data_IF_811976037067
#
_entry.id   IF_811976037067
#
_cell.length_a   1.000
_cell.length_b   1.000
_cell.length_c   1.000
_cell.angle_alpha   90.00
_cell.angle_beta   90.00
_cell.angle_gamma   90.00
#
_symmetry.space_group_name_H-M   'P 1'
#
loop_
_entity.id
_entity.type
_entity.pdbx_description
1 polymer ?
#
# COMPACT_ATOMS: atom_id res chain seq x y z
N UNK A 1 13.18 25.49 -4.18
CA UNK A 1 12.06 24.65 -4.41
C UNK A 1 11.07 26.09 -5.06
N UNK A 2 10.56 26.54 -6.36
CA UNK A 2 9.50 27.15 -6.39
C UNK A 2 7.71 26.63 -6.00
N UNK A 3 7.04 27.23 -5.58
CA UNK A 3 5.29 27.13 -5.60
C UNK A 3 4.89 27.48 -7.41
N UNK A 4 4.33 26.21 -7.54
CA UNK A 4 3.70 26.31 -8.63
C UNK A 4 2.45 26.48 -9.08
N UNK A 5 1.44 26.01 -8.20
CA UNK A 5 0.15 26.19 -8.09
C UNK A 5 -0.51 25.88 -6.20
N UNK A 6 -1.59 26.18 -5.63
CA UNK A 6 -1.98 25.84 -4.69
C UNK A 6 -3.22 25.93 -4.80
N UNK A 7 -3.77 24.71 -3.82
CA UNK A 7 -5.41 24.72 -4.03
C UNK A 7 -6.07 24.82 -2.18
N UNK A 8 -7.09 25.39 -1.88
CA UNK A 8 -7.35 24.65 -0.94
C UNK A 8 -8.72 24.09 -0.92
N UNK A 9 -8.86 23.49 0.50
CA UNK A 9 -9.62 22.08 0.41
C UNK A 9 -10.34 22.81 2.10
N UNK A 10 -11.75 22.37 2.17
CA UNK A 10 -12.39 22.49 3.24
C UNK A 10 -11.80 21.52 4.83
N UNK A 11 -11.50 20.57 4.49
CA UNK A 11 -10.90 19.21 4.94
C UNK A 11 -9.60 18.78 4.96
N UNK A 12 -9.02 18.76 6.57
CA UNK A 12 -7.39 18.69 6.47
C UNK A 12 -7.38 16.86 5.24
N UNK A 13 -6.04 16.82 4.38
CA UNK A 13 -5.92 16.01 3.86
C UNK A 13 -5.10 15.04 4.35
N UNK A 14 -5.92 13.13 4.35
CA UNK A 14 -4.97 12.40 5.68
C UNK A 14 -4.46 11.63 4.34
N UNK A 15 -4.60 11.48 3.03
CA UNK A 15 -4.13 10.17 2.40
C UNK A 15 -4.58 10.92 0.69
N UNK A 16 -3.08 10.11 0.18
CA UNK A 16 -3.49 10.74 -1.44
C UNK A 16 -2.53 9.97 -2.45
N UNK A 17 -3.07 9.74 -4.08
CA UNK A 17 -2.19 8.66 -4.61
C UNK A 17 -2.42 9.90 -6.25
N UNK A 18 -1.50 9.40 -6.84
CA UNK A 18 -1.87 10.11 -8.34
C UNK A 18 -1.96 8.63 -9.21
N UNK A 19 -2.01 7.58 -8.41
CA UNK A 19 -2.96 6.66 -9.33
C UNK A 19 -4.39 6.51 -9.63
N UNK A 20 -5.00 7.69 -9.60
CA UNK A 20 -6.18 7.96 -9.83
C UNK A 20 -6.29 8.19 -11.79
N UNK A 21 -5.14 8.23 -12.44
CA UNK A 21 -5.52 8.50 -13.80
C UNK A 21 -4.20 8.41 -14.43
N UNK A 22 -4.34 8.27 -15.55
CA UNK A 22 -2.66 7.98 -16.73
C UNK A 22 -1.55 9.05 -16.01
N UNK A 23 0.07 8.94 -16.81
CA UNK A 23 0.44 9.76 -16.14
C UNK A 23 0.16 10.71 -16.83
N UNK A 24 0.10 11.03 -18.40
CA UNK A 24 0.18 12.07 -18.95
C UNK A 24 -1.15 12.99 -17.98
N UNK A 25 -2.34 12.41 -17.79
CA UNK A 25 -3.05 13.52 -17.12
C UNK A 25 -2.95 14.27 -15.88
N UNK A 26 -2.09 13.06 -14.83
CA UNK A 26 -1.20 13.22 -13.41
C UNK A 26 -2.85 13.88 -12.67
N UNK A 27 -3.35 13.57 -12.06
CA UNK A 27 -4.56 13.57 -11.76
C UNK A 27 -4.27 13.51 -10.23
N UNK A 28 -4.83 14.41 -9.11
CA UNK A 28 -4.34 13.97 -7.59
C UNK A 28 -5.91 13.28 -6.69
N UNK A 29 -5.54 12.26 -6.57
CA UNK A 29 -7.03 11.88 -5.64
C UNK A 29 -6.83 12.11 -4.75
N UNK A 30 -6.96 12.26 -3.48
CA UNK A 30 -7.12 12.78 -2.21
C UNK A 30 -8.11 11.95 -1.44
N UNK A 31 -8.00 11.87 -0.12
CA UNK A 31 -8.63 11.73 0.94
C UNK A 31 -8.84 12.40 2.20
N UNK A 32 -9.72 13.22 2.82
CA UNK A 32 -10.05 13.70 3.62
C UNK A 32 -10.13 13.19 4.91
N UNK A 33 -10.37 14.02 6.44
CA UNK A 33 -10.48 13.72 7.35
C UNK A 33 -12.09 13.75 7.86
N UNK A 34 -12.96 14.24 6.64
CA UNK A 34 -14.00 14.01 6.69
C UNK A 34 -14.84 13.08 6.07
N UNK A 35 -13.94 12.36 5.47
CA UNK A 35 -14.16 11.24 4.65
C UNK A 35 -14.38 10.66 3.60
N UNK A 36 -14.37 12.20 2.34
CA UNK A 36 -14.78 12.70 1.31
C UNK A 36 -13.15 12.28 -0.04
N UNK A 37 -13.68 11.61 -0.67
CA UNK A 37 -12.43 11.45 -1.75
C UNK A 37 -12.94 12.75 -2.92
N UNK A 38 -11.85 12.94 -3.48
CA UNK A 38 -11.91 14.09 -4.02
C UNK A 38 -10.92 13.99 -5.23
N UNK A 39 -10.78 13.76 -6.37
CA UNK A 39 -10.20 13.86 -7.55
C UNK A 39 -9.98 15.41 -7.96
N UNK A 40 -8.55 16.17 -8.14
CA UNK A 40 -7.75 17.13 -8.54
C UNK A 40 -7.15 17.10 -10.27
N UNK A 41 -7.25 17.77 -10.92
CA UNK A 41 -6.43 18.05 -11.60
C UNK A 41 -5.21 19.23 -11.29
N UNK A 42 -3.54 18.86 -11.53
CA UNK A 42 -2.85 19.77 -10.79
C UNK A 42 -2.58 20.96 -11.92
N UNK A 43 -3.68 21.29 -12.89
CA UNK A 43 -3.33 22.36 -13.92
C UNK A 43 -4.49 23.15 -13.34
N UNK A 44 -5.43 22.87 -12.67
CA UNK A 44 -7.18 23.71 -12.26
C UNK A 44 -7.01 22.97 -11.10
N UNK A 45 -6.69 22.99 -10.32
CA UNK A 45 -6.70 22.97 -8.44
C UNK A 45 -7.82 23.66 -8.13
N UNK A 46 -8.84 24.50 -8.51
CA UNK A 46 -9.87 25.48 -8.25
C UNK A 46 -10.98 24.42 -7.87
N UNK A 47 -11.20 23.51 -8.26
CA UNK A 47 -12.02 22.34 -8.24
C UNK A 47 -12.20 21.04 -8.67
N UNK A 48 -12.28 20.20 -7.69
CA UNK A 48 -12.58 18.82 -7.88
C UNK A 48 -13.05 17.92 -9.62
N UNK A 49 -12.24 17.86 -10.18
CA UNK A 49 -12.53 16.71 -11.73
C UNK A 49 -13.86 15.77 -10.87
N UNK A 50 -13.54 15.12 -10.13
CA UNK A 50 -14.41 14.08 -9.29
C UNK A 50 -14.41 14.04 -7.65
N UNK A 51 -15.46 14.12 -7.35
CA UNK A 51 -15.70 14.41 -5.64
C UNK A 51 -17.30 13.43 -5.27
N UNK A 52 -17.08 12.78 -4.35
CA UNK A 52 -17.92 11.74 -3.47
C UNK A 52 -17.63 11.63 -2.41
N UNK A 53 -18.61 11.34 -1.14
CA UNK A 53 -18.67 11.44 -0.08
C UNK A 53 -18.42 9.71 0.18
N UNK A 54 -17.38 8.97 0.06
CA UNK A 54 -16.67 7.60 0.17
C UNK A 54 -16.71 6.57 1.81
N UNK A 55 -16.84 7.89 3.03
CA UNK A 55 -16.46 6.68 4.04
C UNK A 55 -17.70 7.69 4.95
N UNK A 56 -18.16 7.24 5.94
CA UNK A 56 -18.89 7.86 6.82
C UNK A 56 -17.72 8.54 8.32
N UNK A 57 -16.64 8.57 7.97
CA UNK A 57 -15.47 8.99 8.97
C UNK A 57 -14.06 9.04 8.16
N UNK A 58 -13.17 9.52 8.31
CA UNK A 58 -12.12 9.77 8.22
C UNK A 58 -11.90 8.65 7.35
N UNK A 59 -11.31 8.87 6.34
CA UNK A 59 -10.91 7.94 5.05
C UNK A 59 -9.21 8.29 5.53
N UNK A 60 -8.37 6.89 5.62
CA UNK A 60 -7.49 6.59 6.44
C UNK A 60 -6.27 6.30 5.33
N UNK A 61 -6.72 5.62 4.61
CA UNK A 61 -5.74 5.13 3.29
C UNK A 61 -6.55 4.83 1.23
N UNK A 62 -5.60 5.34 1.22
CA UNK A 62 -5.81 4.98 -0.31
C UNK A 62 -5.07 4.41 -1.25
N UNK A 63 -5.28 3.86 -2.20
CA UNK A 63 -4.24 3.40 -3.56
C UNK A 63 -4.70 3.35 -4.91
N UNK A 64 -4.58 3.50 -6.03
CA UNK A 64 -4.94 3.63 -7.31
C UNK A 64 -4.29 2.49 -8.42
N UNK A 65 -4.78 2.35 -9.05
CA UNK A 65 -4.35 1.33 -10.46
C UNK A 65 -4.04 1.98 -11.59
N UNK A 66 -4.17 3.53 -11.72
CA UNK A 66 -4.14 4.15 -12.85
C UNK A 66 -2.29 4.66 -12.75
N UNK A 67 -2.41 5.04 -14.02
CA UNK A 67 -1.00 5.34 -14.47
C UNK A 67 -0.19 4.52 -14.72
N UNK A 68 1.18 4.52 -15.60
CA UNK A 68 2.30 3.30 -16.02
C UNK A 68 1.58 2.51 -16.80
N UNK A 69 0.95 2.51 -17.37
CA UNK A 69 -0.10 1.79 -18.50
C UNK A 69 -0.84 0.31 -17.71
N UNK A 70 -1.13 0.57 -16.26
CA UNK A 70 -1.77 -0.51 -15.41
C UNK A 70 -3.05 -0.30 -15.50
N UNK A 71 -3.49 -1.80 -15.52
CA UNK A 71 -4.64 -1.72 -15.83
C UNK A 71 -5.90 -2.01 -17.29
N UNK A 72 -7.00 -2.86 -17.26
CA UNK A 72 -7.58 -2.74 -18.13
C UNK A 72 -9.22 -2.35 -17.63
N UNK A 73 -9.30 -1.09 -18.72
CA UNK A 73 -10.88 -0.20 -18.92
C UNK A 73 -10.00 1.72 -17.34
N UNK A 74 -11.28 1.98 -16.65
CA UNK A 74 -11.13 2.99 -16.01
C UNK A 74 -9.75 3.07 -15.02
N UNK A 75 -9.14 3.68 -14.70
CA UNK A 75 -8.10 3.79 -13.27
C UNK A 75 -9.30 4.06 -12.07
N UNK A 76 -8.92 2.85 -11.57
CA UNK A 76 -9.20 2.12 -10.48
C UNK A 76 -8.71 3.12 -9.02
N UNK A 77 -9.93 3.09 -8.02
CA UNK A 77 -9.27 3.75 -6.67
C UNK A 77 -10.29 3.03 -5.56
N UNK A 78 -8.83 2.25 -4.72
CA UNK A 78 -9.17 1.45 -3.41
C UNK A 78 -9.22 2.31 -2.32
N UNK A 79 -10.29 2.97 -1.48
CA UNK A 79 -10.09 3.68 -0.34
C UNK A 79 -10.89 2.59 1.10
N UNK A 80 -9.76 2.84 1.95
CA UNK A 80 -10.00 2.08 3.36
C UNK A 80 -10.49 3.57 4.29
N UNK A 81 -11.42 2.96 5.18
CA UNK A 81 -12.34 4.18 6.25
C UNK A 81 -12.21 3.69 7.54
N UNK A 82 -11.92 4.76 8.52
CA UNK A 82 -12.26 4.56 9.90
C UNK A 82 -13.74 3.94 10.57
N UNK A 83 -14.48 3.89 8.94
CA UNK A 83 -15.75 2.74 9.30
C UNK A 83 -15.48 1.94 9.12
N UNK A 84 -14.31 0.85 9.02
CA UNK A 84 -13.92 -0.29 8.55
C UNK A 84 -14.73 -0.77 7.31
N UNK A 85 -14.76 0.35 6.45
CA UNK A 85 -15.28 0.10 5.35
C UNK A 85 -13.98 -0.26 4.42
N UNK A 86 -14.26 -0.64 2.78
CA UNK A 86 -12.86 -0.93 1.83
C UNK A 86 -14.01 -0.98 0.82
N UNK A 87 -13.71 -0.06 -0.16
CA UNK A 87 -14.70 0.44 -1.41
C UNK A 87 -13.71 0.63 -2.35
N UNK A 88 -14.26 0.08 -3.37
CA UNK A 88 -13.58 0.47 -4.85
C UNK A 88 -14.39 1.17 -5.70
N UNK A 89 -13.28 2.07 -6.47
CA UNK A 89 -14.11 3.31 -7.17
C UNK A 89 -13.59 3.25 -8.78
N UNK A 90 -14.71 3.84 -9.26
CA UNK A 90 -14.28 3.80 -10.40
C UNK A 90 -14.47 5.94 -10.85
N UNK A 91 -14.04 6.60 -11.06
CA UNK A 91 -14.26 8.10 -11.36
C UNK A 91 -15.20 8.29 -12.49
N UNK A 92 -15.60 7.18 -13.41
CA UNK A 92 -16.65 7.48 -14.43
C UNK A 92 -18.14 6.92 -13.88
N UNK A 93 -18.24 6.83 -12.65
CA UNK A 93 -19.44 6.66 -11.83
C UNK A 93 -19.22 7.33 -10.37
N UNK A 94 -21.06 7.78 -9.97
CA UNK A 94 -20.88 8.27 -8.62
C UNK A 94 -21.01 7.28 -7.55
N UNK A 95 -21.02 5.87 -7.51
CA UNK A 95 -21.54 5.29 -6.37
C UNK A 95 -20.31 4.11 -6.59
N UNK A 96 -20.35 3.45 -5.38
CA UNK A 96 -18.24 2.74 -5.56
C UNK A 96 -19.10 1.54 -6.34
N UNK A 97 -18.24 0.95 -6.97
CA UNK A 97 -17.95 -0.21 -7.88
C UNK A 97 -18.17 -1.55 -7.02
N UNK A 98 -17.26 -1.52 -5.89
CA UNK A 98 -17.54 -1.87 -4.79
C UNK A 98 -17.25 -2.05 -3.52
N UNK A 99 -18.18 -2.61 -2.30
CA UNK A 99 -17.99 -2.37 -1.23
C UNK A 99 -18.21 -3.60 -0.24
N UNK A 100 -16.59 -3.54 0.70
CA UNK A 100 -16.71 -4.21 1.52
C UNK A 100 -16.73 -4.06 2.84
N UNK A 101 -18.25 -3.87 3.58
CA UNK A 101 -18.60 -3.42 4.48
C UNK A 101 -18.11 -4.27 5.84
N UNK A 102 -18.23 -4.41 7.13
CA UNK A 102 -18.74 -4.85 8.41
C UNK A 102 -19.44 -5.75 8.45
N UNK A 103 -19.93 -7.18 9.01
CA UNK A 103 -20.96 -7.53 9.40
C UNK A 103 -21.60 -6.98 10.68
N UNK A 104 -23.05 -7.12 10.04
CA UNK A 104 -23.78 -6.24 10.95
C UNK A 104 -24.19 -6.85 12.03
N UNK A 105 -23.36 -5.81 13.15
CA UNK A 105 -23.48 -6.32 14.59
C UNK A 105 -22.07 -6.49 15.11
N UNK A 106 -21.35 -6.67 14.25
CA UNK A 106 -19.97 -6.48 14.52
C UNK A 106 -18.81 -4.80 15.18
N UNK A 107 -18.44 -4.99 15.86
CA UNK A 107 -16.93 -3.77 15.88
C UNK A 107 -16.81 -3.81 14.94
N UNK A 108 -16.80 -2.63 14.78
CA UNK A 108 -15.92 -1.82 13.39
C UNK A 108 -14.51 -1.24 14.03
N UNK A 109 -13.88 -2.24 12.79
CA UNK A 109 -12.59 -1.93 12.71
C UNK A 109 -11.87 -0.66 12.15
N UNK A 110 -11.14 -0.12 11.83
CA UNK A 110 -10.54 0.92 11.34
C UNK A 110 -9.50 0.57 10.70
N UNK A 111 -10.06 0.28 9.40
CA UNK A 111 -9.23 0.10 7.92
C UNK A 111 -8.12 1.33 7.74
N UNK A 112 -6.50 1.04 8.17
CA UNK A 112 -5.86 1.80 8.23
C UNK A 112 -4.84 1.75 6.82
N UNK A 113 -4.75 0.50 5.97
CA UNK A 113 -3.92 0.93 5.08
C UNK A 113 -4.85 -0.72 3.71
N UNK A 114 -4.48 0.25 2.75
CA UNK A 114 -5.01 -0.30 1.13
C UNK A 114 -4.26 -0.37 0.37
N UNK A 115 -3.84 -1.65 -0.20
CA UNK A 115 -3.73 -1.92 -1.90
C UNK A 115 -3.69 -2.41 -2.91
N UNK A 116 -3.74 -2.28 -4.04
CA UNK A 116 -3.89 -2.88 -5.06
C UNK A 116 -2.76 -4.41 -5.22
N UNK A 117 -3.04 -5.22 -5.66
CA UNK A 117 -2.21 -6.31 -6.42
C UNK A 117 -3.12 -7.02 -7.74
N UNK A 118 -1.79 -7.90 -8.75
CA UNK A 118 -2.05 -8.22 -10.03
C UNK A 118 -3.29 -6.84 -11.07
N UNK A 119 -2.73 -5.55 -10.83
CA UNK A 119 -3.97 -4.78 -10.96
C UNK A 119 -3.75 -4.59 -12.58
N UNK A 120 -2.94 -5.54 -13.56
CA UNK A 120 -2.89 -5.87 -14.97
C UNK A 120 -3.42 -6.48 -14.88
N UNK A 121 -4.43 -8.13 -14.68
CA UNK A 121 -4.97 -9.01 -14.91
C UNK A 121 -6.17 -9.14 -14.10
N UNK A 122 -6.93 -9.54 -15.67
CA UNK A 122 -8.17 -9.39 -15.56
C UNK A 122 -8.97 -10.41 -14.58
N UNK A 123 -8.19 -11.27 -14.46
CA UNK A 123 -8.48 -12.97 -14.01
C UNK A 123 -8.66 -13.01 -12.15
N UNK A 124 -7.08 -12.13 -11.93
CA UNK A 124 -6.80 -12.45 -10.52
C UNK A 124 -6.46 -11.47 -9.77
N UNK A 125 -7.02 -9.90 -10.39
CA UNK A 125 -6.82 -8.84 -9.36
C UNK A 125 -7.12 -8.73 -8.30
N UNK A 126 -6.68 -8.15 -7.35
CA UNK A 126 -6.91 -7.97 -5.63
C UNK A 126 -6.74 -6.80 -5.50
N UNK A 127 -7.69 -6.70 -4.03
CA UNK A 127 -6.68 -5.59 -3.23
C UNK A 127 -6.53 -6.32 -1.53
N UNK A 128 -5.84 -5.95 -1.05
CA UNK A 128 -5.11 -6.14 0.63
C UNK A 128 -5.91 -4.55 1.43
N UNK A 129 -6.25 -4.89 2.33
CA UNK A 129 -6.71 -4.14 3.31
C UNK A 129 -6.24 -4.79 4.64
N UNK A 130 -5.44 -3.42 5.53
CA UNK A 130 -4.82 -3.73 7.06
C UNK A 130 -5.70 -3.08 7.95
N UNK A 131 -5.81 -3.45 9.07
CA UNK A 131 -6.82 -3.02 10.31
C UNK A 131 -6.51 -2.94 11.33
N UNK A 132 -7.21 -1.80 12.23
CA UNK A 132 -5.99 -1.56 13.52
C UNK A 132 -5.75 -3.05 14.56
N UNK A 133 -6.89 -3.43 14.34
CA UNK A 133 -6.41 -4.93 15.28
C UNK A 133 -5.79 -5.93 14.62
N UNK A 134 -4.75 -5.62 13.53
CA UNK A 134 -3.75 -6.32 13.16
C UNK A 134 -4.74 -7.45 11.62
N UNK A 135 -5.83 -7.72 11.93
CA UNK A 135 -6.25 -8.00 10.66
C UNK A 135 -5.92 -7.68 9.21
N UNK A 136 -5.64 -8.45 8.38
CA UNK A 136 -4.59 -8.61 7.23
C UNK A 136 -6.41 -9.05 5.75
N UNK A 137 -6.78 -8.34 5.62
CA UNK A 137 -7.73 -9.32 4.56
C UNK A 137 -7.55 -8.85 2.80
N UNK A 138 -7.47 -10.06 1.96
CA UNK A 138 -7.26 -10.26 0.75
C UNK A 138 -8.52 -10.65 0.16
N UNK A 139 -8.95 -9.53 -0.62
CA UNK A 139 -10.18 -9.90 -1.26
C UNK A 139 -9.58 -9.80 -3.00
N UNK A 140 -10.54 -10.97 -3.56
CA UNK A 140 -10.68 -10.98 -5.18
C UNK A 140 -11.81 -9.95 -5.47
N UNK A 141 -11.05 -9.32 -6.99
CA UNK A 141 -12.05 -8.05 -7.23
C UNK A 141 -12.91 -8.76 -8.23
N UNK A 142 -12.96 -10.05 -9.07
CA UNK A 142 -13.48 -10.65 -10.33
C UNK A 142 -14.33 -11.05 -9.29
N UNK A 143 -14.47 -11.97 -8.24
CA UNK A 143 -15.85 -12.58 -7.48
C UNK A 143 -16.49 -11.38 -6.51
N UNK A 144 -15.78 -10.55 -6.40
CA UNK A 144 -16.20 -10.07 -5.16
C UNK A 144 -15.94 -10.44 -3.89
N UNK A 145 -15.44 -11.22 -3.48
CA UNK A 145 -15.77 -12.28 -1.87
C UNK A 145 -13.56 -12.03 -1.70
N UNK A 146 -13.80 -11.82 -0.21
CA UNK A 146 -12.98 -12.38 0.60
C UNK A 146 -12.09 -13.83 0.49
N UNK A 147 -10.84 -13.55 -0.09
CA UNK A 147 -10.03 -14.49 -0.95
C UNK A 147 -8.54 -15.23 0.52
N UNK A 148 -8.32 -14.66 1.11
CA UNK A 148 -7.97 -15.00 2.81
C UNK A 148 -8.11 -13.64 3.71
N UNK A 149 -8.20 -14.18 5.34
CA UNK A 149 -7.66 -13.79 6.11
C UNK A 149 -6.63 -14.09 7.11
N UNK A 150 -6.26 -13.36 7.65
CA UNK A 150 -4.79 -13.37 8.72
C UNK A 150 -4.98 -12.51 9.52
N UNK A 151 -4.50 -12.45 11.28
CA UNK A 151 -4.48 -11.77 11.71
C UNK A 151 -2.52 -11.91 11.99
N UNK A 152 -2.24 -10.34 12.02
CA UNK A 152 -0.65 -10.27 12.64
C UNK A 152 -0.27 -9.76 13.85
N UNK A 153 -1.63 -9.81 14.44
CA UNK A 153 -1.27 -9.28 16.48
C UNK A 153 -1.56 -8.42 16.77
N UNK A 154 -1.13 -7.30 15.68
CA UNK A 154 -0.52 -5.72 16.04
C UNK A 154 -0.90 -4.87 14.77
N UNK A 155 -1.87 -3.74 14.79
CA UNK A 155 -2.28 -2.71 14.22
C UNK A 155 -1.75 -2.69 12.85
N UNK A 156 -2.03 -2.99 11.63
CA UNK A 156 -1.14 -2.99 10.20
C UNK A 156 -1.43 -1.57 10.03
N UNK A 157 0.17 -0.74 9.87
CA UNK A 157 0.15 0.35 9.12
C UNK A 157 1.18 0.35 8.04
N UNK A 158 0.68 -0.05 7.39
CA UNK A 158 1.13 -0.12 6.10
C UNK A 158 1.44 -1.61 5.57
N UNK A 159 0.63 -2.03 3.98
CA UNK A 159 0.77 -2.83 3.19
C UNK A 159 0.88 -2.35 1.80
N UNK A 160 2.03 -3.22 1.02
CA UNK A 160 2.12 -2.96 -0.31
C UNK A 160 2.41 -4.11 -0.95
N UNK A 161 2.08 -4.28 -2.33
CA UNK A 161 2.32 -5.45 -2.57
C UNK A 161 3.89 -5.25 -3.54
N UNK A 162 4.59 -6.18 -3.90
CA UNK A 162 5.59 -5.80 -4.26
C UNK A 162 6.09 -5.03 -6.10
N UNK A 163 4.73 -5.29 -7.04
CA UNK A 163 4.98 -4.99 -8.13
C UNK A 163 3.39 -4.65 -8.27
N UNK A 164 2.97 -3.68 -9.03
CA UNK A 164 1.28 -4.14 -9.88
C UNK A 164 0.79 -4.27 -10.88
N UNK A 165 2.07 -3.95 -11.74
CA UNK A 165 2.00 -4.13 -13.25
C UNK A 165 2.56 -5.30 -13.78
N UNK A 166 2.62 -5.98 -12.68
CA UNK A 166 2.94 -7.40 -13.35
C UNK A 166 2.70 -8.45 -12.03
N UNK A 167 2.66 -9.69 -12.46
CA UNK A 167 2.14 -10.41 -10.90
C UNK A 167 3.08 -10.61 -10.01
N UNK A 168 2.27 -10.59 -8.90
CA UNK A 168 2.77 -10.10 -7.37
C UNK A 168 3.61 -11.32 -6.95
N UNK A 169 4.76 -10.98 -6.69
CA UNK A 169 5.20 -11.99 -5.72
C UNK A 169 5.25 -12.11 -4.26
N UNK A 170 5.37 -10.63 -3.77
CA UNK A 170 5.23 -10.64 -2.10
C UNK A 170 3.82 -9.73 -1.37
N UNK A 171 3.36 -9.65 -0.41
CA UNK A 171 2.96 -8.63 -0.01
C UNK A 171 4.08 -8.37 1.55
N UNK A 172 4.42 -7.31 1.73
CA UNK A 172 4.85 -7.05 2.97
C UNK A 172 3.67 -6.21 3.50
N UNK A 173 3.91 -6.55 4.96
CA UNK A 173 2.84 -5.72 5.84
C UNK A 173 3.77 -5.48 7.45
N UNK A 174 3.35 -4.27 7.22
CA UNK A 174 4.26 -3.73 8.50
C UNK A 174 3.12 -3.50 9.97
N UNK A 175 3.77 -3.60 11.08
CA UNK A 175 2.60 -3.42 12.43
C UNK A 175 3.47 -2.24 13.26
N UNK A 176 2.76 -2.21 14.04
CA UNK A 176 2.64 -1.15 15.27
C UNK A 176 3.68 -1.45 16.18
N UNK A 177 3.95 -3.09 16.13
CA UNK A 177 5.72 -3.39 16.62
C UNK A 177 6.59 -2.74 15.66
N UNK A 178 7.88 -3.48 15.87
CA UNK A 178 9.03 -3.29 15.04
C UNK A 178 9.52 -3.86 14.29
N UNK A 179 8.40 -4.73 13.53
CA UNK A 179 8.45 -5.73 12.56
C UNK A 179 7.83 -5.26 11.33
N UNK A 180 8.02 -6.24 10.26
CA UNK A 180 7.74 -6.57 9.34
C UNK A 180 7.58 -7.70 9.11
N UNK A 181 6.06 -8.01 7.98
CA UNK A 181 5.62 -9.40 7.75
C UNK A 181 6.02 -9.23 6.21
N UNK A 182 6.34 -10.34 5.29
CA UNK A 182 6.56 -10.44 3.78
C UNK A 182 6.25 -11.76 3.74
N UNK A 183 4.53 -12.09 2.62
CA UNK A 183 3.86 -13.19 2.52
C UNK A 183 4.04 -13.08 1.10
N UNK A 184 5.14 -14.85 0.62
CA UNK A 184 4.48 -15.01 -0.59
C UNK A 184 2.90 -15.62 -1.08
N UNK A 185 2.91 -14.85 -2.09
CA UNK A 185 1.97 -14.57 -2.88
C UNK A 185 1.64 -15.34 -4.06
N UNK A 186 2.81 -16.38 -4.03
CA UNK A 186 3.02 -17.40 -5.49
C UNK A 186 1.95 -18.74 -5.36
N UNK A 187 1.66 -19.00 -3.85
CA UNK A 187 1.65 -20.08 -3.39
C UNK A 187 0.37 -20.32 -2.23
N UNK A 188 -0.38 -20.29 -3.01
CA UNK A 188 -1.40 -20.46 -1.58
C UNK A 188 -2.30 -21.68 -0.83
N UNK A 189 -1.46 -21.96 0.38
CA UNK A 189 -2.16 -23.13 0.98
C UNK A 189 -4.04 -23.46 1.38
N UNK A 190 -4.34 -24.34 1.11
CA UNK A 190 -5.64 -24.49 0.82
C UNK A 190 -6.46 -24.13 2.44
N UNK A 191 -5.68 -24.76 3.49
CA UNK A 191 -5.57 -24.38 4.74
C UNK A 191 -5.05 -23.20 5.68
N UNK A 192 -3.91 -23.42 4.98
CA UNK A 192 -2.58 -22.63 5.80
C UNK A 192 -2.41 -20.82 5.35
N UNK A 193 -3.15 -20.97 4.42
CA UNK A 193 -3.25 -19.75 3.24
C UNK A 193 -1.24 -19.47 2.88
N UNK A 194 -0.98 -17.94 3.02
CA UNK A 194 0.32 -18.07 2.45
C UNK A 194 1.49 -18.15 3.26
N UNK A 195 2.86 -18.66 2.73
CA UNK A 195 3.99 -18.36 3.65
C UNK A 195 4.23 -17.13 4.18
N UNK A 196 4.81 -16.72 5.54
CA UNK A 196 5.31 -15.89 5.96
C UNK A 196 5.99 -15.72 6.37
N UNK A 197 7.20 -14.82 6.43
CA UNK A 197 8.50 -14.02 6.82
C UNK A 197 8.16 -13.05 8.00
N UNK A 198 8.73 -12.73 9.24
CA UNK A 198 8.84 -12.00 10.11
C UNK A 198 9.91 -11.35 10.29
N UNK A 199 10.28 -10.21 10.70
CA UNK A 199 11.83 -10.21 10.45
C UNK A 199 11.64 -8.20 11.14
N UNK A 200 12.66 -8.51 12.28
CA UNK A 200 12.73 -7.02 13.20
C UNK A 200 13.39 -5.57 12.49
N UNK A 201 12.35 -4.96 12.44
CA UNK A 201 13.65 -3.94 11.36
C UNK A 201 13.68 -2.58 11.78
N UNK A 202 12.97 -2.11 13.24
CA UNK A 202 13.49 -0.81 13.82
C UNK A 202 13.16 -1.27 15.49
N UNK A 203 13.47 -0.60 16.14
CA UNK A 203 13.63 -0.10 17.79
C UNK A 203 12.09 0.23 18.32
N UNK A 204 11.28 0.72 17.34
CA UNK A 204 10.18 1.37 17.31
C UNK A 204 9.00 0.78 15.91
N UNK A 205 7.95 1.25 16.17
CA UNK A 205 6.90 0.97 15.30
C UNK A 205 7.28 1.49 13.43
N UNK A 206 7.17 0.61 12.68
CA UNK A 206 7.46 0.65 11.08
C UNK A 206 5.91 1.17 10.66
N UNK A 207 5.95 2.48 10.02
CA UNK A 207 4.95 3.16 9.78
C UNK A 207 4.86 3.02 8.18
N UNK A 208 5.86 3.05 7.16
CA UNK A 208 5.63 2.06 6.18
C UNK A 208 6.93 1.71 5.88
N UNK A 209 6.36 1.17 4.42
CA UNK A 209 7.14 0.38 3.50
C UNK A 209 7.02 0.28 2.00
N UNK A 210 8.11 0.73 1.33
CA UNK A 210 8.15 0.79 -0.05
C UNK A 210 9.16 -0.23 -1.20
N UNK A 211 8.18 -1.11 -2.23
CA UNK A 211 9.50 -1.88 -3.14
C UNK A 211 10.06 -0.86 -3.79
N UNK A 212 11.14 -0.80 -4.38
CA UNK A 212 11.29 0.21 -5.75
C UNK A 212 11.11 -0.39 -6.90
N UNK A 213 10.38 0.47 -7.00
CA UNK A 213 9.75 0.37 -9.06
C UNK A 213 10.79 -0.34 -10.03
N UNK A 214 12.27 -0.21 -9.98
CA UNK A 214 13.15 -0.28 -11.20
C UNK A 214 13.21 -1.86 -10.50
N UNK A 215 13.71 -2.37 -9.26
CA UNK A 215 13.45 -3.35 -8.41
C UNK A 215 12.71 -4.43 -7.48
N UNK A 216 12.07 -5.04 -7.40
CA UNK A 216 10.77 -5.37 -6.31
C UNK A 216 11.70 -6.26 -5.31
N UNK A 217 12.92 -6.30 -5.76
CA UNK A 217 13.05 -7.50 -4.54
C UNK A 217 14.15 -6.20 -3.29
N UNK A 218 14.35 -5.66 -3.42
CA UNK A 218 14.70 -3.92 -3.43
C UNK A 218 13.52 -3.04 -2.18
N UNK A 219 13.26 -2.94 -0.99
CA UNK A 219 12.15 -2.34 -0.53
C UNK A 219 12.84 -1.50 0.95
N UNK A 220 12.46 -0.82 1.07
CA UNK A 220 12.47 0.27 2.24
C UNK A 220 11.64 0.06 3.59
N UNK A 221 11.94 0.04 5.09
CA UNK A 221 10.88 0.86 5.70
C UNK A 221 10.85 2.10 6.35
N UNK A 222 9.94 2.28 6.73
CA UNK A 222 10.41 4.04 7.77
C UNK A 222 10.03 3.69 9.31
N UNK A 223 10.84 3.62 9.99
CA UNK A 223 10.88 3.67 11.43
C UNK A 223 9.72 4.91 12.09
N UNK A 224 9.61 4.48 13.54
CA UNK A 224 9.32 5.67 14.44
C UNK A 224 10.22 6.25 15.15
N UNK A 225 11.12 5.73 15.15
CA UNK A 225 12.58 6.30 15.55
C UNK A 225 13.16 7.43 14.78
N UNK A 226 12.53 7.47 13.13
CA UNK A 226 13.60 7.82 12.08
C UNK A 226 14.19 7.23 11.23
N UNK A 227 14.51 6.22 11.67
CA UNK A 227 14.93 5.49 10.53
C UNK A 227 14.65 4.80 9.46
N UNK A 228 15.52 4.85 8.55
CA UNK A 228 15.26 4.44 7.23
C UNK A 228 16.24 2.87 6.71
N UNK A 229 15.45 2.29 6.76
CA UNK A 229 16.39 0.84 6.65
C UNK A 229 16.30 0.38 5.18
N UNK A 230 16.54 0.08 4.26
CA UNK A 230 16.95 -0.93 3.37
C UNK A 230 16.95 -1.99 3.32
N UNK A 231 16.07 -3.29 2.62
CA UNK A 231 16.97 -4.77 2.46
C UNK A 231 16.66 -5.28 0.87
N UNK A 232 16.66 -6.51 1.22
CA UNK A 232 16.64 -6.90 -0.19
C UNK A 232 16.01 -8.91 0.17
N UNK A 233 15.07 -8.74 -0.23
CA UNK A 233 14.64 -10.10 -0.27
C UNK A 233 15.35 -11.62 -1.43
N UNK A 234 15.68 -12.38 -0.95
CA UNK A 234 16.39 -13.70 -1.49
C UNK A 234 15.80 -14.61 -1.53
N UNK A 235 15.05 -14.97 -2.78
CA UNK A 235 14.20 -16.13 -3.13
C UNK A 235 15.01 -17.62 -2.60
N UNK A 236 13.98 -18.44 -2.39
CA UNK A 236 14.59 -19.69 -1.92
C UNK A 236 14.74 -20.32 -3.40
N UNK A 237 15.34 -21.21 -3.37
CA UNK A 237 15.81 -22.57 -4.69
C UNK A 237 14.83 -23.12 -4.89
N UNK A 238 13.80 -23.42 -4.16
CA UNK A 238 12.81 -24.23 -4.20
C UNK A 238 11.64 -23.06 -4.03
N UNK A 239 10.57 -22.81 -5.16
CA UNK A 239 9.57 -22.16 -4.81
C UNK A 239 8.00 -22.95 -3.66
N UNK A 240 8.47 -24.01 -4.12
CA UNK A 240 7.33 -24.94 -3.22
C UNK A 240 7.60 -25.97 -2.27
N UNK A 241 7.20 -26.60 -1.60
CA UNK A 241 7.41 -27.36 -0.78
C UNK A 241 5.72 -28.68 -0.82
N UNK A 242 6.02 -29.50 -0.56
CA UNK A 242 4.36 -30.32 -0.10
C UNK A 242 4.29 -30.51 0.98
N UNK A 243 3.50 -30.07 1.80
CA UNK A 243 2.77 -30.19 2.99
C UNK A 243 2.23 -31.72 2.72
N UNK A 244 2.25 -31.93 4.70
CA UNK A 244 1.65 -32.93 5.17
C UNK A 244 0.36 -33.70 4.66
N UNK A 245 -0.43 -32.47 4.24
CA UNK A 245 -1.72 -33.00 3.14
C UNK A 245 -1.57 -32.94 1.86
N UNK A 246 -0.81 -33.58 1.62
CA UNK A 246 -0.04 -33.29 -0.34
C UNK A 246 -0.55 -32.35 -1.16
N UNK A 247 -0.69 -31.14 -0.17
CA UNK A 247 -1.18 -29.95 -1.13
C UNK A 247 0.48 -28.73 -0.90
N UNK A 248 0.84 -28.36 -2.35
CA UNK A 248 1.71 -27.25 -2.42
C UNK A 248 1.49 -26.04 -1.33
N UNK A 249 2.50 -26.00 -0.85
CA UNK A 249 2.91 -24.81 0.20
C UNK A 249 4.55 -24.04 -0.39
N UNK A 250 3.76 -22.28 0.15
CA UNK A 250 5.21 -22.24 -0.81
C UNK A 250 6.25 -22.08 0.40
N UNK A 251 7.21 -21.90 0.19
CA UNK A 251 8.84 -21.86 0.58
C UNK A 251 8.74 -20.30 1.00
N UNK A 252 9.43 -19.70 1.92
CA UNK A 252 9.88 -18.47 2.48
C UNK A 252 11.34 -18.41 1.86
N UNK A 253 11.92 -17.02 1.15
CA UNK A 253 13.02 -16.82 1.09
C UNK A 253 13.68 -16.41 2.36
N UNK A 254 14.77 -15.28 2.25
CA UNK A 254 15.35 -14.80 3.45
C UNK A 254 15.52 -13.08 2.99
N UNK A 255 15.59 -12.05 4.27
CA UNK A 255 15.76 -10.60 3.92
C UNK A 255 17.19 -10.47 4.39
N UNK A 256 17.85 -9.13 3.73
CA UNK A 256 19.53 -8.93 3.77
C UNK A 256 19.11 -7.98 4.16
N UNK A 257 19.46 -6.76 5.19
CA UNK A 257 19.75 -5.41 5.63
C UNK A 257 20.84 -5.08 4.66
N UNK A 258 21.12 -3.95 4.04
CA UNK A 258 21.45 -3.51 2.97
C UNK A 258 22.19 -2.28 4.04
N UNK A 259 21.27 -1.42 4.40
CA UNK A 259 21.84 -0.29 5.00
C UNK A 259 20.63 0.80 5.75
N UNK A 260 21.19 0.79 7.07
CA UNK A 260 20.20 1.76 7.85
C UNK A 260 20.91 2.60 8.46
N UNK A 261 19.62 3.88 7.90
CA UNK A 261 20.37 5.22 8.37
C UNK A 261 19.45 5.97 9.41
N UNK A 262 19.63 6.80 10.41
CA UNK A 262 18.94 7.69 11.13
C UNK A 262 18.63 8.83 10.00
N UNK A 263 17.15 9.10 9.52
CA UNK A 263 17.06 10.25 8.37
C UNK A 263 16.17 11.52 9.47
N UNK A 264 15.76 11.10 10.65
CA UNK A 264 14.88 12.08 11.38
C UNK A 264 14.89 11.90 12.60
N UNK A 265 15.23 12.74 13.83
CA UNK A 265 14.46 12.53 14.72
C UNK A 265 12.96 11.80 15.65
N UNK A 266 12.17 12.29 14.58
CA UNK A 266 11.01 12.16 14.28
C UNK A 266 10.95 10.96 13.65
N UNK A 267 9.15 10.14 13.63
CA UNK A 267 8.75 9.02 12.46
C UNK A 267 9.12 9.51 11.31
N UNK A 268 8.95 8.35 10.71
CA UNK A 268 8.91 8.56 9.18
C UNK A 268 7.66 8.46 8.79
N UNK A 269 6.64 8.93 8.40
CA UNK A 269 5.20 8.58 7.86
C UNK A 269 4.97 8.08 6.77
N UNK A 270 4.96 9.08 5.83
CA UNK A 270 5.45 8.44 4.67
C UNK A 270 6.49 8.28 3.84
N UNK A 271 6.23 7.70 2.52
CA UNK A 271 7.54 7.34 1.79
C UNK A 271 7.28 6.84 0.49
N UNK A 272 7.59 7.89 -1.24
CA UNK A 272 7.65 7.35 -2.11
C UNK A 272 9.22 7.07 -2.90
N UNK A 273 9.10 6.65 -3.78
CA UNK A 273 9.77 6.79 -5.09
C UNK A 273 9.71 7.35 -5.99
N UNK A 274 10.99 7.97 -6.95
CA UNK A 274 10.85 8.02 -8.24
C UNK A 274 10.51 7.26 -9.25
N UNK A 275 9.35 6.61 -9.80
CA UNK A 275 9.34 5.43 -10.70
C UNK A 275 9.99 5.85 -12.39
N UNK A 276 10.43 6.95 -12.25
CA UNK A 276 11.63 7.21 -13.74
C UNK A 276 12.85 7.75 -13.00
N UNK A 277 13.48 7.69 -11.89
CA UNK A 277 14.47 8.10 -11.49
C UNK A 277 14.92 7.09 -10.61
N UNK A 278 15.93 6.35 -10.69
CA UNK A 278 16.08 5.10 -9.58
C UNK A 278 16.78 5.76 -8.81
N UNK A 279 16.15 5.04 -7.76
CA UNK A 279 16.99 5.49 -6.27
C UNK A 279 16.54 7.13 -5.65
N UNK A 280 15.85 7.64 -6.55
CA UNK A 280 15.14 9.26 -5.95
C UNK A 280 13.75 8.88 -5.21
N UNK A 281 14.30 9.37 -4.17
CA UNK A 281 12.94 9.49 -3.30
C UNK A 281 12.47 10.66 -2.33
N UNK A 282 11.43 10.55 -1.90
CA UNK A 282 10.79 11.52 -0.94
C UNK A 282 10.41 10.95 0.16
N UNK A 283 10.18 11.47 1.32
CA UNK A 283 9.71 11.07 2.71
C UNK A 283 9.52 12.49 3.64
N UNK A 284 7.99 12.36 4.18
CA UNK A 284 7.72 13.26 5.19
C UNK A 284 7.79 12.15 6.99
N UNK A 285 8.20 13.41 7.61
CA UNK A 285 8.25 13.44 9.16
C UNK A 285 7.91 13.86 10.06
N UNK A 286 7.27 13.32 11.24
CA UNK A 286 6.69 14.48 11.98
C UNK A 286 7.53 15.66 12.56
N UNK A 287 8.68 16.11 12.02
CA UNK A 287 9.34 16.88 12.56
C UNK A 287 8.90 18.36 11.51
N UNK A 288 7.80 18.23 10.71
CA UNK A 288 7.17 19.11 9.64
C UNK A 288 8.28 19.28 8.40
N UNK A 289 9.18 18.20 8.18
CA UNK A 289 9.76 18.40 7.19
C UNK A 289 9.60 17.48 5.78
N UNK A 290 9.91 17.90 4.87
CA UNK A 290 9.70 16.86 3.74
C UNK A 290 11.18 16.95 2.77
N UNK A 291 11.75 15.53 2.90
CA UNK A 291 12.82 15.16 2.80
C UNK A 291 13.43 14.96 1.18
N UNK A 292 13.61 15.42 0.39
CA UNK A 292 14.54 14.42 -1.02
C UNK A 292 15.51 14.32 -0.74
N UNK A 293 15.73 12.99 -1.51
CA UNK A 293 17.10 12.47 -1.56
C UNK A 293 17.65 11.59 -2.79
N UNK A 294 18.56 10.64 -2.57
CA UNK A 294 18.91 9.55 -3.58
C UNK A 294 20.07 8.74 -2.73
N UNK A 295 19.13 7.41 -3.44
CA UNK A 295 19.68 6.56 -2.66
C UNK A 295 20.73 5.74 -4.24
N UNK A 296 22.07 5.64 -3.71
CA UNK A 296 22.91 5.27 -4.64
C UNK A 296 23.65 3.93 -4.22
N UNK A 297 23.89 3.24 -5.74
CA UNK A 297 24.94 1.98 -5.94
C UNK A 297 23.53 0.65 -5.85
N UNK A 298 22.07 1.44 -5.99
CA UNK A 298 21.32 0.20 -5.79
C UNK A 298 21.51 -1.01 -7.05
N UNK A 299 22.29 -0.61 -8.02
CA UNK A 299 22.85 -1.17 -9.52
C UNK A 299 23.54 -2.57 -8.60
N UNK A 300 24.53 -2.39 -7.68
CA UNK A 300 24.77 -3.73 -7.08
C UNK A 300 24.24 -4.67 -6.40
N UNK A 301 22.45 -4.70 -5.78
CA UNK A 301 21.85 -5.72 -5.52
C UNK A 301 21.24 -5.76 -6.83
#
# INVERSE_FOLDING_TARGET
>A
MNLISEGTIASGIKCGTFGASSIEDRHLAVGDFSGKLSIYDLERMDKPLYSQQAHTSIMNAIDGCGGCDIGYGAPEIVTGGRDGCVRLWDPRVNEPVLAMEPDAGQSTRDCWTVAFGNSFSDEDRCISAGYDNGDVKLFDLRTGTMRYETNVSNGVTCIEFDRKDIEMNKLCVTTLESKFRIFDMRTQHPTQGFACLSELAHKATVWCCKHLPQNRDLFMTGGGNGGFNMYKYHYPATRTTMAKDNAPMGVMGNVELLNSKIISSQPIVSFDWSADKEGLCVLSCLDQTVRVFIVTKLHKY
#
